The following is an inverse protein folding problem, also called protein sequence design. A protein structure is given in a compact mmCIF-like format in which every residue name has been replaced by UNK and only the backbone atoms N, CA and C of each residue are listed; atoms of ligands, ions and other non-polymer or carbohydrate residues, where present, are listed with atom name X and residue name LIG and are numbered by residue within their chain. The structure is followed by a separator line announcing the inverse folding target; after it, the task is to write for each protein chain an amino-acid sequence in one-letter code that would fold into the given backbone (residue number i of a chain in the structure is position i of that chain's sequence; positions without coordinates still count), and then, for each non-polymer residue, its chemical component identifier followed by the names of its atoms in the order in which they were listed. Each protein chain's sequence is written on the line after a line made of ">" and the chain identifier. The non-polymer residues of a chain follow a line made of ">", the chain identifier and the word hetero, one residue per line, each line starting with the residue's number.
data_IF_860967424885
#
_entry.id   IF_860967424885
#
_cell.length_a   1.000
_cell.length_b   1.000
_cell.length_c   1.000
_cell.angle_alpha   90.00
_cell.angle_beta   90.00
_cell.angle_gamma   90.00
#
_symmetry.space_group_name_H-M   'P 1'
#
loop_
_entity.id
_entity.type
_entity.pdbx_description
1 polymer ?
#
# COMPACT_ATOMS: atom_id res chain seq x y z
N UNK A 1 -5.52 -8.98 -22.62
CA UNK A 1 -6.28 -8.81 -21.85
C UNK A 1 -7.22 -8.18 -21.54
N UNK A 2 -8.31 -8.11 -21.35
CA UNK A 2 -9.46 -7.37 -21.45
C UNK A 2 -9.81 -6.31 -20.19
N UNK A 3 -10.53 -5.26 -20.39
CA UNK A 3 -10.87 -4.13 -19.32
C UNK A 3 -11.42 -4.71 -18.35
N UNK A 4 -11.59 -5.87 -18.24
CA UNK A 4 -12.60 -6.49 -16.95
C UNK A 4 -11.13 -6.82 -15.76
N UNK A 5 -9.94 -7.18 -16.60
CA UNK A 5 -8.84 -8.03 -15.51
C UNK A 5 -8.27 -6.71 -14.76
N UNK A 6 -8.44 -5.07 -15.32
CA UNK A 6 -7.53 -4.10 -14.74
C UNK A 6 -8.61 -3.62 -13.47
N UNK A 7 -9.48 -3.43 -13.54
CA UNK A 7 -10.78 -3.36 -12.30
C UNK A 7 -11.05 -4.26 -11.58
N UNK A 8 -10.36 -5.74 -11.56
CA UNK A 8 -10.34 -6.43 -10.58
C UNK A 8 -9.13 -6.48 -9.41
N UNK A 9 -7.76 -5.85 -10.51
CA UNK A 9 -7.02 -6.26 -9.96
C UNK A 9 -6.71 -4.76 -8.95
N UNK A 10 -7.71 -3.62 -9.53
CA UNK A 10 -7.17 -2.34 -8.98
C UNK A 10 -8.64 -2.66 -7.39
N UNK A 11 -9.17 -3.39 -7.77
CA UNK A 11 -10.65 -3.73 -6.30
C UNK A 11 -9.75 -4.29 -5.29
N UNK A 12 -8.63 -5.45 -5.77
CA UNK A 12 -7.60 -6.25 -4.58
C UNK A 12 -6.88 -5.48 -4.25
N UNK A 13 -6.28 -4.50 -5.02
CA UNK A 13 -5.23 -3.53 -4.62
C UNK A 13 -5.81 -2.25 -3.32
N UNK A 14 -7.08 -2.22 -3.74
CA UNK A 14 -7.52 -1.28 -3.00
C UNK A 14 -7.79 -2.06 -1.48
N UNK A 15 -8.37 -3.12 -1.53
CA UNK A 15 -9.05 -4.29 -0.64
C UNK A 15 -7.42 -4.58 0.66
N UNK A 16 -6.29 -4.83 -0.12
CA UNK A 16 -5.29 -4.79 0.56
C UNK A 16 -4.53 -3.58 1.51
N UNK A 17 -4.84 -2.44 0.39
CA UNK A 17 -4.65 -1.17 1.57
C UNK A 17 -5.13 -0.72 2.14
N UNK A 18 -6.70 -1.04 2.39
CA UNK A 18 -7.46 -0.70 3.45
C UNK A 18 -7.34 -1.67 4.51
N UNK A 19 -6.94 -2.91 4.34
CA UNK A 19 -6.51 -3.50 5.52
C UNK A 19 -5.17 -3.39 6.51
N UNK A 20 -4.36 -3.01 5.56
CA UNK A 20 -2.87 -2.18 5.58
C UNK A 20 -3.02 -0.85 6.63
N UNK A 21 -4.23 0.23 5.68
CA UNK A 21 -4.62 1.35 7.14
C UNK A 21 -4.95 1.21 8.43
N UNK A 22 -5.83 -0.28 8.01
CA UNK A 22 -6.66 -0.75 9.37
C UNK A 22 -5.09 -1.10 10.58
N UNK A 23 -4.63 -1.70 10.13
CA UNK A 23 -3.42 -2.05 10.74
C UNK A 23 -2.56 -0.89 10.97
N UNK A 24 -2.02 -0.15 10.11
CA UNK A 24 -1.58 1.31 10.59
C UNK A 24 -2.41 2.00 12.16
N UNK A 25 -3.47 1.92 11.93
CA UNK A 25 -4.62 2.63 12.20
C UNK A 25 -4.01 1.70 13.96
N UNK A 26 -4.25 0.50 14.16
CA UNK A 26 -3.88 -0.20 15.44
C UNK A 26 -3.00 0.07 15.95
N UNK A 27 -1.29 -0.06 15.25
CA UNK A 27 -0.36 0.17 15.47
C UNK A 27 0.51 1.08 14.56
N UNK A 28 0.68 2.76 15.01
CA UNK A 28 1.38 3.42 14.25
C UNK A 28 3.18 2.98 13.83
N UNK A 29 3.44 2.45 14.96
CA UNK A 29 4.87 1.65 14.63
C UNK A 29 5.55 1.11 13.40
N UNK A 30 4.36 0.34 12.62
CA UNK A 30 4.52 -0.05 11.52
C UNK A 30 4.73 1.10 10.25
N UNK A 31 4.68 1.72 10.42
CA UNK A 31 5.05 3.15 9.44
C UNK A 31 6.80 2.98 9.21
N UNK A 32 7.46 2.74 10.49
CA UNK A 32 8.69 2.74 10.92
C UNK A 32 9.37 1.15 9.46
N UNK A 33 8.74 0.33 9.53
CA UNK A 33 8.23 -0.88 8.91
C UNK A 33 8.63 -0.55 7.22
N UNK A 34 7.43 0.44 7.02
CA UNK A 34 7.43 1.10 5.72
C UNK A 34 8.72 1.86 5.49
N UNK A 35 9.17 2.76 6.36
CA UNK A 35 10.31 3.61 6.06
C UNK A 35 11.85 2.69 5.70
N UNK A 36 11.46 1.88 6.50
CA UNK A 36 12.90 0.63 6.87
C UNK A 36 13.04 -0.60 5.20
N UNK A 37 11.47 -0.64 4.89
CA UNK A 37 11.31 -1.27 3.43
C UNK A 37 12.09 0.33 2.10
N UNK A 38 11.88 1.19 2.18
CA UNK A 38 12.08 2.26 1.90
C UNK A 38 13.74 2.40 1.28
N UNK A 39 14.00 2.18 2.56
CA UNK A 39 15.79 2.51 3.19
C UNK A 39 16.85 1.26 2.08
N UNK A 40 15.86 0.54 1.92
CA UNK A 40 16.28 -1.52 1.45
C UNK A 40 15.94 -0.89 -0.53
N UNK A 41 15.15 -0.50 -0.91
CA UNK A 41 14.66 -0.20 -1.94
C UNK A 41 15.48 0.88 -2.33
N UNK A 42 16.18 1.90 -2.09
CA UNK A 42 16.86 2.98 -2.74
C UNK A 42 18.11 2.38 -2.80
N UNK A 43 18.94 1.67 -2.17
CA UNK A 43 19.61 0.79 -2.71
C UNK A 43 19.79 -0.30 -3.58
N UNK A 44 19.06 -0.50 -4.22
CA UNK A 44 18.61 -1.70 -5.25
C UNK A 44 17.63 -1.14 -6.32
N UNK A 45 16.93 -0.36 -5.79
CA UNK A 45 15.88 -0.24 -7.38
C UNK A 45 15.44 1.54 -6.90
N UNK A 46 16.64 2.47 -6.70
CA UNK A 46 16.59 3.94 -6.48
C UNK A 46 15.31 4.27 -7.44
N UNK A 47 14.24 5.06 -7.23
CA UNK A 47 13.44 5.80 -8.14
C UNK A 47 12.83 7.31 -7.94
N UNK A 48 11.78 7.96 -7.93
CA UNK A 48 11.45 8.91 -7.96
C UNK A 48 10.38 8.54 -6.80
N UNK A 49 9.76 7.57 -7.12
CA UNK A 49 8.75 6.91 -6.14
C UNK A 49 8.96 6.49 -4.53
N UNK A 50 10.49 6.43 -4.19
CA UNK A 50 10.77 6.65 -2.84
C UNK A 50 10.34 7.52 -2.46
N UNK A 51 10.89 8.76 -3.06
CA UNK A 51 10.89 10.26 -2.11
C UNK A 51 9.65 10.37 -1.98
N UNK A 52 8.47 10.47 -3.02
CA UNK A 52 6.87 10.49 -3.25
C UNK A 52 6.59 10.07 -1.99
N UNK A 53 6.93 8.55 -1.79
CA UNK A 53 6.47 7.53 -0.65
C UNK A 53 6.78 8.47 0.98
N UNK A 54 8.46 8.69 0.40
CA UNK A 54 9.43 9.51 2.01
C UNK A 54 7.90 10.77 2.72
N UNK A 55 7.86 11.20 1.52
CA UNK A 55 6.85 12.68 1.80
C UNK A 55 5.56 12.00 1.74
N UNK A 56 4.99 10.87 1.82
CA UNK A 56 4.14 10.50 2.61
C UNK A 56 3.98 10.19 4.15
N UNK A 57 5.02 9.51 4.35
CA UNK A 57 5.22 9.01 5.50
C UNK A 57 6.12 9.66 6.23
N UNK A 58 6.36 11.01 6.57
CA UNK A 58 7.22 12.01 7.03
C UNK A 58 5.64 12.98 7.25
N UNK A 59 4.62 12.94 6.38
CA UNK A 59 3.64 13.91 6.70
C UNK A 59 2.31 13.49 7.65
N UNK A 60 1.29 14.15 8.03
CA UNK A 60 0.57 13.76 8.46
C UNK A 60 -0.06 12.48 8.56
N UNK A 61 -0.55 11.40 9.58
CA UNK A 61 -0.92 10.03 9.75
C UNK A 61 -2.24 10.17 8.88
N UNK A 62 -3.18 10.88 9.00
CA UNK A 62 -4.70 10.92 8.41
C UNK A 62 -4.66 11.15 6.93
N UNK A 63 -3.44 11.66 6.67
CA UNK A 63 -3.02 12.03 5.45
C UNK A 63 -2.76 10.60 4.90
N UNK A 64 -2.17 9.94 4.99
CA UNK A 64 -1.28 8.45 4.40
C UNK A 64 -2.48 7.65 4.36
N UNK A 65 -3.41 7.69 5.80
CA UNK A 65 -4.51 6.94 5.88
C UNK A 65 -5.30 6.83 4.64
N UNK A 66 -5.87 8.45 4.47
CA UNK A 66 -6.67 8.84 3.29
C UNK A 66 -5.98 8.06 2.22
N UNK A 67 -4.91 8.44 1.92
CA UNK A 67 -3.74 7.97 0.57
C UNK A 67 -4.36 6.29 0.17
N UNK A 68 -4.17 5.69 1.03
CA UNK A 68 -4.01 4.18 1.21
C UNK A 68 -5.73 3.85 0.84
N UNK A 69 -6.45 4.60 1.19
CA UNK A 69 -8.10 3.49 0.94
C UNK A 69 -8.78 4.93 -0.35
N UNK A 70 -8.05 5.41 -1.04
CA UNK A 70 -8.46 6.42 -1.97
C UNK A 70 -8.66 5.87 -3.20
N UNK A 71 -9.28 6.32 -4.45
CA UNK A 71 -9.67 5.80 -5.34
C UNK A 71 -9.23 6.20 -6.80
N UNK A 72 -8.47 7.60 -6.26
CA UNK A 72 -8.47 8.42 -7.44
C UNK A 72 -6.93 7.98 -8.07
N UNK A 73 -6.76 8.68 -9.72
CA UNK A 73 -5.46 8.09 -10.28
C UNK A 73 -4.33 8.32 -9.54
N UNK A 74 -4.24 9.13 -8.78
CA UNK A 74 -2.78 9.22 -7.66
C UNK A 74 -2.33 8.10 -6.67
N UNK A 75 -3.63 7.83 -6.10
CA UNK A 75 -3.59 6.78 -5.14
C UNK A 75 -3.64 5.95 -5.56
N UNK A 76 -3.99 5.37 -7.14
CA UNK A 76 -3.88 4.20 -7.64
C UNK A 76 -2.66 4.13 -8.22
N UNK A 77 -1.96 4.86 -8.66
CA UNK A 77 -0.74 4.72 -8.88
C UNK A 77 0.14 4.25 -7.74
N UNK A 78 0.13 5.12 -6.73
CA UNK A 78 1.17 5.16 -5.38
C UNK A 78 0.85 3.44 -5.08
N UNK A 79 -0.22 3.18 -4.84
CA UNK A 79 -0.22 1.77 -4.73
C UNK A 79 0.51 0.76 -5.24
N UNK A 80 0.82 1.22 -6.40
CA UNK A 80 1.53 0.18 -7.24
C UNK A 80 3.10 -0.53 -6.75
N UNK A 81 3.60 0.75 -6.40
CA UNK A 81 4.88 0.84 -5.75
C UNK A 81 4.83 0.94 -4.24
N UNK A 82 3.47 0.46 -3.04
CA UNK A 82 3.83 0.42 -1.67
C UNK A 82 4.63 0.06 -1.18
N UNK A 83 4.79 0.33 0.11
CA UNK A 83 6.15 0.26 0.42
C UNK A 83 5.90 -0.71 1.60
N UNK A 84 4.97 -1.33 2.19
CA UNK A 84 3.86 -1.85 3.17
C UNK A 84 4.40 -3.00 2.94
N UNK A 85 5.23 -3.50 2.39
CA UNK A 85 5.75 -5.06 2.32
C UNK A 85 6.13 -5.81 3.60
N UNK A 86 5.11 -6.79 4.13
CA UNK A 86 5.09 -7.40 5.41
C UNK A 86 4.53 -6.90 6.59
N UNK A 87 3.87 -5.67 6.37
CA UNK A 87 2.92 -5.22 7.13
C UNK A 87 1.28 -5.99 7.71
N UNK A 88 1.49 -7.12 6.55
CA UNK A 88 0.01 -7.36 6.76
C UNK A 88 0.83 -8.81 6.78
N UNK A 89 0.29 -9.97 7.72
CA UNK A 89 0.97 -11.38 7.94
C UNK A 89 0.28 -12.10 6.22
N UNK A 90 0.83 -13.42 5.99
CA UNK A 90 0.44 -14.08 4.82
C UNK A 90 -1.07 -14.37 4.99
N UNK A 91 -1.80 -14.87 6.09
CA UNK A 91 -2.78 -15.26 6.27
C UNK A 91 -3.99 -13.93 5.99
N UNK A 92 -3.53 -12.66 6.63
CA UNK A 92 -4.46 -11.60 6.08
C UNK A 92 -4.46 -11.54 4.78
N UNK A 93 -3.24 -11.51 3.98
CA UNK A 93 -3.11 -11.23 2.56
C UNK A 93 -3.88 -12.19 2.19
N UNK A 94 -4.00 -13.54 1.98
CA UNK A 94 -4.43 -14.52 1.60
C UNK A 94 -6.57 -14.41 1.71
N UNK A 95 -6.52 -14.14 3.10
CA UNK A 95 -7.99 -13.97 2.82
C UNK A 95 -8.38 -12.78 2.48
N UNK A 96 -7.91 -11.90 1.82
CA UNK A 96 -8.28 -10.55 1.18
C UNK A 96 -8.17 -11.02 -0.33
N UNK A 97 -7.61 -11.96 -0.29
CA UNK A 97 -7.19 -12.49 -2.21
C UNK A 97 -8.38 -13.11 -1.99
N UNK A 98 -8.63 -14.53 -1.06
CA UNK A 98 -9.85 -15.34 -1.11
C UNK A 98 -10.90 -14.83 -1.21
N UNK A 99 -11.36 -13.59 -0.30
CA UNK A 99 -12.26 -13.19 -0.52
C UNK A 99 -13.10 -11.85 -1.75
N UNK A 100 -11.99 -11.71 -2.89
CA UNK A 100 -11.99 -10.86 -3.63
C UNK A 100 -11.92 -12.14 -5.24
N UNK A 101 -11.75 -13.02 -5.21
CA UNK A 101 -11.92 -14.45 -6.00
C UNK A 101 -12.64 -14.08 -6.87
N UNK A 102 -13.63 -13.56 -6.46
CA UNK A 102 -15.36 -13.75 -7.28
C UNK A 102 -15.57 -13.31 -8.98
#
# INVERSE_FOLDING_TARGET
>A
MSVNDHHRLDQRSLALHQAIAGALRRDPSLVQKAKGNLDRWEKTAPGPWIAEWRAVLDGPFDALLALLVASDENAVRMRQSSPFAGVLTEAERRAIYKSHAV
#
